data_IF_312102397824
#
_entry.id   IF_312102397824
#
_cell.length_a   1.000
_cell.length_b   1.000
_cell.length_c   1.000
_cell.angle_alpha   90.00
_cell.angle_beta   90.00
_cell.angle_gamma   90.00
#
_symmetry.space_group_name_H-M   'P 1'
#
loop_
_entity.id
_entity.type
_entity.pdbx_description
1 polymer ?
#
# COMPACT_ATOMS: atom_id res chain seq x y z
N UNK A 1 14.89 42.33 3.36
CA UNK A 1 14.19 41.04 3.21
C UNK A 1 15.19 39.81 3.17
N UNK A 2 15.44 39.29 4.27
CA UNK A 2 16.21 37.56 4.35
C UNK A 2 15.14 36.37 3.43
N UNK A 3 15.52 36.01 2.60
CA UNK A 3 15.59 35.43 1.79
C UNK A 3 15.46 34.01 2.52
N UNK A 4 14.21 33.39 3.09
CA UNK A 4 14.09 32.17 3.71
C UNK A 4 14.24 31.19 3.25
N UNK A 5 15.41 30.61 3.11
CA UNK A 5 15.57 29.62 2.33
C UNK A 5 15.27 28.05 2.36
N UNK A 6 14.32 27.62 1.69
CA UNK A 6 13.16 26.26 1.47
C UNK A 6 14.39 24.98 2.03
N UNK A 7 14.03 24.52 3.51
CA UNK A 7 14.50 23.00 3.41
C UNK A 7 14.59 22.17 2.53
N UNK A 8 15.23 21.17 2.55
CA UNK A 8 15.05 20.22 1.51
C UNK A 8 13.74 19.39 1.86
N UNK A 9 13.38 19.03 3.01
CA UNK A 9 11.31 18.69 3.55
C UNK A 9 10.36 19.87 2.73
N UNK A 10 10.76 20.90 2.93
CA UNK A 10 9.71 21.57 2.58
C UNK A 10 9.69 22.24 0.93
N UNK A 11 11.09 21.71 0.31
CA UNK A 11 10.74 21.86 -1.17
C UNK A 11 10.38 20.38 -1.45
N UNK A 12 10.37 19.29 -1.00
CA UNK A 12 10.08 17.64 -1.21
C UNK A 12 8.35 17.88 -1.20
N UNK A 13 7.65 18.50 -0.35
CA UNK A 13 6.97 18.73 0.41
C UNK A 13 5.84 19.36 -0.81
N UNK A 14 6.47 20.31 -1.07
CA UNK A 14 5.78 21.74 -2.19
C UNK A 14 5.99 21.28 -3.54
N UNK A 15 6.77 20.07 -3.75
CA UNK A 15 6.78 19.59 -5.07
C UNK A 15 6.10 18.38 -5.39
N UNK A 16 5.83 17.22 -3.93
CA UNK A 16 4.83 16.32 -3.85
C UNK A 16 3.52 16.92 -4.20
N UNK A 17 2.96 18.45 -3.46
CA UNK A 17 1.59 18.39 -3.06
C UNK A 17 1.27 19.36 -4.84
N UNK A 18 2.02 20.44 -5.48
CA UNK A 18 2.20 20.85 -6.42
C UNK A 18 1.88 19.57 -7.72
N UNK A 19 2.64 18.68 -7.51
CA UNK A 19 3.09 17.66 -9.42
C UNK A 19 1.94 16.48 -8.86
N UNK A 20 1.47 16.11 -7.80
CA UNK A 20 0.45 15.24 -7.60
C UNK A 20 -0.95 15.65 -8.14
N UNK A 21 -1.36 17.08 -8.44
CA UNK A 21 -2.74 17.41 -8.55
C UNK A 21 -2.97 16.86 -9.77
N UNK A 22 -2.25 16.88 -10.77
CA UNK A 22 -2.27 17.09 -12.16
C UNK A 22 -1.77 14.86 -12.52
N UNK A 23 -1.35 14.66 -11.42
CA UNK A 23 -1.14 13.21 -11.87
C UNK A 23 -2.17 12.20 -12.00
N UNK A 24 -2.19 11.25 -13.23
CA UNK A 24 -3.12 10.37 -13.58
C UNK A 24 -2.78 9.09 -12.66
N UNK A 25 -1.87 8.49 -12.57
CA UNK A 25 -1.32 7.41 -11.74
C UNK A 25 -1.76 7.58 -10.43
N UNK A 26 -2.92 6.27 -10.24
CA UNK A 26 -2.91 6.52 -8.63
C UNK A 26 -2.48 5.07 -7.69
N UNK A 27 -1.31 4.46 -8.10
CA UNK A 27 -0.59 3.37 -7.62
C UNK A 27 0.19 3.68 -6.54
N UNK A 28 0.50 2.58 -5.95
CA UNK A 28 1.27 2.62 -4.81
C UNK A 28 2.84 3.35 -4.68
N UNK A 29 3.33 2.93 -5.71
CA UNK A 29 4.76 2.89 -5.66
C UNK A 29 5.29 4.67 -6.59
N UNK A 30 4.78 4.48 -7.80
CA UNK A 30 4.76 6.19 -8.62
C UNK A 30 3.61 6.79 -8.57
N UNK A 31 2.67 6.28 -8.24
CA UNK A 31 1.24 6.94 -8.13
C UNK A 31 1.03 7.81 -6.83
N UNK A 32 -0.57 8.73 -7.07
CA UNK A 32 -0.82 9.41 -5.88
C UNK A 32 -0.87 8.49 -4.88
N UNK A 33 -1.48 7.13 -4.20
CA UNK A 33 -1.60 6.51 -3.23
C UNK A 33 -0.45 6.65 -2.25
N UNK A 34 0.80 6.12 -3.04
CA UNK A 34 2.22 6.31 -2.17
C UNK A 34 2.17 8.49 -1.96
N UNK A 35 2.05 9.43 -2.38
CA UNK A 35 2.05 10.77 -2.08
C UNK A 35 0.97 10.81 -1.09
N UNK A 36 0.33 10.17 -1.17
CA UNK A 36 -0.94 9.96 0.32
C UNK A 36 -0.46 9.75 1.47
N UNK A 37 0.03 8.40 1.14
CA UNK A 37 0.85 7.93 2.32
C UNK A 37 1.93 8.67 3.24
N UNK A 38 2.70 9.61 2.37
CA UNK A 38 3.63 10.54 2.41
C UNK A 38 3.05 11.56 3.40
N UNK A 39 2.31 12.23 2.51
CA UNK A 39 1.43 13.36 2.90
C UNK A 39 0.94 13.42 4.47
N UNK A 40 -0.01 12.58 4.71
CA UNK A 40 -0.32 12.16 5.22
C UNK A 40 0.79 11.85 7.01
N UNK A 41 1.87 10.88 6.61
CA UNK A 41 2.84 10.52 7.50
C UNK A 41 3.31 11.90 8.62
N UNK A 42 3.33 12.76 6.95
CA UNK A 42 4.03 14.38 7.38
C UNK A 42 3.40 14.70 8.42
N UNK A 43 2.12 15.12 7.56
CA UNK A 43 1.09 15.74 8.35
C UNK A 43 0.72 15.25 10.41
N UNK A 44 0.58 14.35 10.50
CA UNK A 44 0.97 13.67 11.45
C UNK A 44 1.63 13.95 12.58
N UNK A 45 3.30 13.93 12.60
CA UNK A 45 4.29 14.49 12.84
C UNK A 45 4.62 15.85 13.23
N UNK A 46 3.94 16.63 12.07
CA UNK A 46 4.45 17.81 12.74
C UNK A 46 3.22 18.54 12.74
N UNK A 47 2.08 18.18 12.86
CA UNK A 47 0.45 18.04 13.07
C UNK A 47 0.20 19.74 12.22
N UNK A 48 0.55 19.26 10.74
CA UNK A 48 0.14 20.00 9.34
C UNK A 48 -1.36 19.80 8.76
N UNK A 49 -2.43 20.61 9.61
CA UNK A 49 -3.80 20.07 9.16
C UNK A 49 -4.11 20.67 7.51
N UNK A 50 -3.79 21.50 6.97
CA UNK A 50 -3.72 21.85 5.93
C UNK A 50 -2.92 20.53 4.86
N UNK A 51 -2.39 20.07 5.18
CA UNK A 51 -1.51 18.83 4.56
C UNK A 51 -2.54 17.82 4.25
N UNK A 52 -2.91 17.80 5.24
CA UNK A 52 -3.96 15.89 5.90
C UNK A 52 -5.28 16.52 4.63
N UNK A 53 -5.89 17.68 4.59
CA UNK A 53 -6.43 18.30 3.69
C UNK A 53 -6.27 17.86 2.31
N UNK A 54 -5.21 18.37 1.89
CA UNK A 54 -4.80 18.13 0.43
C UNK A 54 -4.69 16.33 0.36
N UNK A 55 -4.22 15.31 1.44
CA UNK A 55 -4.41 14.41 1.36
C UNK A 55 -5.41 13.62 0.94
N UNK A 56 -6.18 13.97 1.82
CA UNK A 56 -7.98 13.75 1.41
C UNK A 56 -8.30 13.97 0.21
N UNK A 57 -8.50 15.12 -0.24
CA UNK A 57 -8.81 15.17 -1.65
C UNK A 57 -7.74 14.47 -2.49
N UNK A 58 -6.94 14.18 -2.52
CA UNK A 58 -5.91 13.41 -3.57
C UNK A 58 -6.80 11.73 -3.02
N UNK A 59 -7.04 10.98 -1.82
CA UNK A 59 -7.38 10.19 -1.51
C UNK A 59 -8.54 9.64 -2.61
N UNK A 60 -9.65 10.75 -2.36
CA UNK A 60 -10.81 11.34 -2.75
C UNK A 60 -10.96 10.82 -4.55
N UNK A 61 -9.65 11.29 -5.26
CA UNK A 61 -9.21 11.05 -6.57
C UNK A 61 -8.73 9.80 -6.83
N UNK A 62 -8.40 8.90 -5.70
CA UNK A 62 -7.98 7.67 -5.99
C UNK A 62 -9.59 6.33 -5.99
N UNK A 63 -9.82 6.77 -4.87
CA UNK A 63 -11.18 6.18 -4.67
C UNK A 63 -12.18 6.51 -6.02
N UNK A 64 -12.16 7.44 -6.46
CA UNK A 64 -13.03 7.48 -7.58
C UNK A 64 -12.43 6.70 -9.00
N UNK A 65 -11.64 7.36 -9.28
CA UNK A 65 -11.00 6.47 -10.33
C UNK A 65 -9.94 5.01 -9.95
N UNK A 66 -10.23 4.53 -8.94
CA UNK A 66 -9.39 3.13 -8.50
C UNK A 66 -10.43 2.33 -9.79
N UNK A 67 -11.75 1.59 -10.20
CA UNK A 67 -12.69 1.24 -10.72
C UNK A 67 -12.22 0.86 -12.40
N UNK A 68 -11.07 2.23 -12.24
CA UNK A 68 -11.00 2.24 -13.90
C UNK A 68 -9.68 1.15 -14.26
N UNK A 69 -8.94 1.04 -12.80
CA UNK A 69 -7.63 0.60 -12.86
C UNK A 69 -7.70 -1.04 -13.55
N UNK A 70 -7.61 -1.83 -14.58
CA UNK A 70 -7.14 -3.37 -14.54
C UNK A 70 -5.96 -3.79 -13.70
N UNK A 71 -4.73 -3.08 -13.82
CA UNK A 71 -3.76 -4.20 -13.32
C UNK A 71 -3.99 -4.70 -11.62
N UNK A 72 -3.72 -5.59 -11.29
CA UNK A 72 -3.67 -6.21 -9.83
C UNK A 72 -2.14 -5.80 -9.10
N UNK A 73 -1.33 -5.27 -10.30
CA UNK A 73 0.13 -5.12 -9.38
C UNK A 73 0.01 -4.20 -8.23
N UNK A 74 1.31 -4.75 -7.27
CA UNK A 74 1.17 -3.99 -5.57
C UNK A 74 1.88 -2.96 -5.94
N UNK A 75 2.84 -2.50 -7.23
CA UNK A 75 3.61 -1.23 -7.37
C UNK A 75 2.23 0.16 -7.41
N UNK A 76 1.63 -0.57 -8.60
CA UNK A 76 0.85 0.90 -9.08
C UNK A 76 -0.09 0.19 -9.69
N UNK A 77 -1.17 -0.58 -8.97
CA UNK A 77 -2.24 -1.51 -9.01
C UNK A 77 -3.05 -1.04 -8.12
N UNK A 78 -4.10 -2.24 -7.98
CA UNK A 78 -5.04 -2.17 -7.48
C UNK A 78 -5.12 -2.75 -6.15
N UNK A 79 -3.85 -4.12 -5.80
CA UNK A 79 -3.31 -4.51 -4.61
C UNK A 79 -2.76 -3.40 -3.65
N UNK A 80 -1.72 -2.75 -4.23
CA UNK A 80 -1.03 -1.75 -4.14
C UNK A 80 -1.96 -0.64 -3.59
N UNK A 81 -2.77 -0.17 -4.15
CA UNK A 81 -3.95 0.99 -3.65
C UNK A 81 -4.88 0.24 -2.09
N UNK A 82 -5.23 -0.96 -2.49
CA UNK A 82 -5.97 -1.50 -1.42
C UNK A 82 -4.73 -1.88 0.04
N UNK A 83 -3.84 -2.32 -0.10
CA UNK A 83 -2.80 -2.08 1.31
C UNK A 83 -2.71 -0.84 1.51
N UNK A 84 -2.46 0.15 0.46
CA UNK A 84 -2.58 1.71 1.34
C UNK A 84 -3.38 2.17 1.89
N UNK A 85 -4.97 1.91 1.45
CA UNK A 85 -5.60 2.17 2.09
C UNK A 85 -5.94 1.22 3.74
N UNK A 86 -5.70 0.04 3.63
CA UNK A 86 -5.53 -0.41 4.87
C UNK A 86 -4.11 -0.02 6.21
N UNK A 87 -3.47 0.19 5.28
CA UNK A 87 -2.02 1.10 6.17
C UNK A 87 -3.00 2.46 6.91
N UNK A 88 -3.67 3.35 6.24
CA UNK A 88 -3.98 4.51 6.42
C UNK A 88 -5.18 3.91 7.76
N UNK A 89 -6.16 3.01 7.82
CA UNK A 89 -7.02 2.67 8.49
C UNK A 89 -6.49 2.01 9.48
N UNK A 90 -5.76 1.44 9.82
CA UNK A 90 -5.33 0.13 10.62
C UNK A 90 -4.35 0.92 11.45
N UNK A 91 -3.27 1.82 10.96
CA UNK A 91 -2.69 3.22 11.67
C UNK A 91 -3.48 4.03 12.16
N UNK A 92 -4.67 4.13 12.27
CA UNK A 92 -5.67 5.40 12.81
C UNK A 92 -5.44 6.49 12.13
N UNK A 93 -4.56 6.31 10.57
CA UNK A 93 -4.77 8.19 10.29
C UNK A 93 -6.05 8.21 9.62
N UNK A 94 -7.29 7.57 8.85
CA UNK A 94 -8.66 7.66 8.46
C UNK A 94 -9.28 6.48 9.45
N UNK A 95 -10.44 6.98 9.71
CA UNK A 95 -12.08 6.14 10.06
C UNK A 95 -11.96 5.14 9.03
N UNK A 96 -12.93 4.29 9.55
CA UNK A 96 -13.77 3.52 8.40
C UNK A 96 -12.87 1.78 8.66
N UNK A 97 -13.69 0.81 7.78
CA UNK A 97 -13.50 -0.63 7.38
C UNK A 97 -13.17 -0.54 5.70
N UNK A 98 -11.83 -1.52 6.07
CA UNK A 98 -11.28 -1.69 4.81
C UNK A 98 -11.94 -2.34 3.91
N UNK A 99 -12.75 -3.59 4.44
CA UNK A 99 -13.48 -4.29 3.78
C UNK A 99 -14.90 -3.81 3.43
N UNK A 100 -15.24 -2.63 3.95
CA UNK A 100 -16.20 -1.61 3.00
C UNK A 100 -15.96 -1.17 1.61
N UNK A 101 -14.69 -0.57 1.84
CA UNK A 101 -14.14 0.38 0.60
C UNK A 101 -13.31 -0.48 -0.35
N UNK A 102 -12.58 -1.42 -0.12
CA UNK A 102 -12.22 -2.43 -1.09
C UNK A 102 -13.00 -3.52 -1.48
N UNK A 103 -14.43 -3.64 -1.79
CA UNK A 103 -14.73 -4.47 -2.08
C UNK A 103 -14.47 -4.53 -3.86
N UNK A 104 -14.59 -3.77 -4.43
CA UNK A 104 -14.12 -3.88 -5.99
C UNK A 104 -12.99 -4.32 -6.52
N UNK A 105 -11.76 -4.37 -5.29
CA UNK A 105 -10.28 -4.90 -4.91
C UNK A 105 -10.74 -5.79 -5.16
N UNK A 106 -11.20 -6.43 -4.50
CA UNK A 106 -11.71 -8.20 -3.89
C UNK A 106 -12.13 -8.53 -5.13
N UNK A 107 -13.47 -8.71 -5.55
CA UNK A 107 -13.62 -9.13 -6.80
C UNK A 107 -13.21 -9.02 -7.73
N UNK A 108 -12.27 -7.99 -8.27
CA UNK A 108 -11.11 -8.17 -9.10
C UNK A 108 -9.89 -9.20 -9.20
N UNK A 109 -9.75 -9.30 -7.97
CA UNK A 109 -8.72 -10.05 -7.46
C UNK A 109 -9.28 -11.77 -7.23
N UNK A 110 -10.44 -11.97 -6.96
CA UNK A 110 -11.28 -12.97 -6.93
C UNK A 110 -11.47 -14.10 -8.22
N UNK A 111 -11.81 -12.63 -9.64
CA UNK A 111 -11.87 -12.91 -10.93
C UNK A 111 -10.32 -13.33 -11.99
N UNK A 112 -9.23 -13.18 -10.95
CA UNK A 112 -8.04 -13.96 -11.40
C UNK A 112 -7.83 -14.99 -11.11
N UNK A 113 -7.84 -16.06 -12.12
CA UNK A 113 -7.06 -17.26 -11.74
C UNK A 113 -5.99 -17.41 -11.15
N UNK A 114 -5.88 -17.40 -9.91
CA UNK A 114 -4.72 -17.70 -8.75
C UNK A 114 -3.54 -18.56 -9.37
N UNK A 115 -4.28 -20.04 -9.93
CA UNK A 115 -3.15 -20.95 -10.29
C UNK A 115 -2.50 -20.64 -11.42
N UNK A 116 -2.92 -19.92 -11.97
CA UNK A 116 -2.30 -19.49 -13.45
C UNK A 116 -1.05 -17.98 -13.28
N UNK A 117 -0.78 -17.51 -12.15
CA UNK A 117 0.17 -16.48 -11.98
C UNK A 117 1.46 -17.32 -11.36
N UNK A 118 2.09 -16.85 -12.79
CA UNK A 118 3.57 -17.24 -12.18
C UNK A 118 4.43 -16.30 -11.86
N UNK A 119 4.23 -15.41 -11.74
CA UNK A 119 5.18 -14.10 -11.19
C UNK A 119 4.74 -13.95 -9.78
N UNK A 120 5.71 -14.04 -8.82
CA UNK A 120 6.43 -14.29 -7.38
C UNK A 120 6.68 -12.80 -6.87
N UNK A 121 7.33 -12.10 -7.71
CA UNK A 121 8.08 -10.38 -7.07
C UNK A 121 6.69 -9.41 -6.45
N UNK A 122 7.15 -8.88 -5.60
CA UNK A 122 6.65 -7.97 -4.81
C UNK A 122 5.85 -6.97 -5.52
N UNK A 123 6.48 -6.55 -6.84
CA UNK A 123 6.03 -5.57 -7.78
C UNK A 123 4.69 -6.05 -8.14
N UNK A 124 4.85 -6.95 -8.83
CA UNK A 124 3.44 -7.40 -9.78
C UNK A 124 2.91 -9.06 -9.73
N UNK A 125 3.74 -9.65 -8.62
CA UNK A 125 3.16 -11.39 -8.17
C UNK A 125 2.21 -11.26 -7.12
N UNK A 126 2.50 -12.77 -6.94
CA UNK A 126 2.15 -13.14 -5.76
C UNK A 126 2.54 -12.36 -4.39
N UNK A 127 3.86 -12.24 -4.20
CA UNK A 127 4.42 -11.61 -2.21
C UNK A 127 3.74 -10.28 -2.34
N UNK A 128 3.42 -9.39 -3.72
CA UNK A 128 2.91 -8.60 -3.34
C UNK A 128 1.04 -8.35 -2.92
N UNK A 129 0.42 -9.37 -3.87
CA UNK A 129 -0.80 -9.31 -3.81
C UNK A 129 -1.16 -10.05 -1.97
N UNK A 130 -0.41 -11.02 -1.31
CA UNK A 130 -0.35 -11.40 -0.07
C UNK A 130 -0.42 -10.20 0.61
N UNK A 131 0.64 -9.28 0.42
CA UNK A 131 0.73 -8.12 1.86
C UNK A 131 -0.35 -7.33 1.82
N UNK A 132 -1.30 -7.46 0.40
CA UNK A 132 -2.47 -6.82 0.56
C UNK A 132 -3.31 -7.72 1.08
N UNK A 133 -4.00 -9.03 0.53
CA UNK A 133 -4.76 -9.92 0.80
C UNK A 133 -4.45 -10.26 2.61
N UNK A 134 -3.57 -10.31 3.48
CA UNK A 134 -3.03 -10.17 4.75
C UNK A 134 -3.55 -8.79 5.79
N UNK A 135 -3.18 -7.85 4.90
CA UNK A 135 -3.41 -6.50 5.65
C UNK A 135 -5.14 -6.60 5.65
N UNK A 136 -6.01 -6.87 4.33
CA UNK A 136 -7.36 -6.59 4.19
C UNK A 136 -7.93 -7.73 5.52
N UNK A 137 -7.60 -9.35 5.03
CA UNK A 137 -8.16 -9.94 6.20
C UNK A 137 -7.76 -9.29 7.64
N UNK A 138 -6.59 -9.03 8.44
CA UNK A 138 -6.79 -8.27 9.35
C UNK A 138 -7.65 -7.53 9.82
N UNK A 139 -7.89 -6.54 9.03
CA UNK A 139 -8.40 -5.15 8.92
C UNK A 139 -10.03 -5.94 9.05
N UNK A 140 -10.50 -6.75 8.24
CA UNK A 140 -11.46 -7.10 8.41
C UNK A 140 -12.45 -7.81 9.72
N UNK A 141 -11.22 -8.60 10.28
CA UNK A 141 -11.45 -9.33 11.32
C UNK A 141 -11.20 -8.30 12.36
N UNK A 142 -11.06 -7.37 12.53
CA UNK A 142 -11.27 -6.49 13.24
C UNK A 142 -12.63 -5.45 13.44
N UNK A 143 -13.14 -5.60 12.07
CA UNK A 143 -14.36 -5.17 11.53
C UNK A 143 -15.64 -6.49 11.37
N UNK A 144 -15.03 -7.24 12.06
CA UNK A 144 -16.04 -8.48 12.32
C UNK A 144 -16.79 -8.99 11.05
N UNK A 145 -16.09 -8.53 10.17
CA UNK A 145 -16.27 -8.96 8.14
C UNK A 145 -15.75 -10.08 7.90
N UNK A 146 -16.21 -10.85 6.90
CA UNK A 146 -15.42 -11.87 6.17
C UNK A 146 -15.35 -11.15 4.77
N UNK A 147 -13.95 -11.22 4.23
CA UNK A 147 -13.54 -10.92 3.28
C UNK A 147 -13.00 -12.30 2.14
N UNK A 148 -13.10 -12.04 0.61
CA UNK A 148 -12.56 -13.22 0.08
C UNK A 148 -13.34 -14.69 0.57
N UNK A 149 -13.96 -15.55 -0.67
CA UNK A 149 -14.79 -16.68 -1.04
C UNK A 149 -13.49 -17.74 -0.48
N UNK A 150 -14.39 -18.73 0.00
CA UNK A 150 -13.38 -19.81 0.55
C UNK A 150 -12.64 -20.47 0.03
N UNK A 151 -13.42 -20.80 -1.73
CA UNK A 151 -12.51 -21.44 -2.75
C UNK A 151 -11.40 -20.12 -3.29
N UNK A 152 -11.48 -19.37 -3.12
CA UNK A 152 -10.09 -18.15 -4.18
C UNK A 152 -9.19 -18.48 -2.83
N UNK A 153 -9.14 -18.69 -1.60
CA UNK A 153 -8.35 -18.57 -0.40
C UNK A 153 -7.75 -20.52 -0.32
N UNK A 154 -8.82 -21.33 -0.84
CA UNK A 154 -8.19 -22.06 -0.45
C UNK A 154 -6.60 -22.59 -2.20
N UNK A 155 -7.34 -22.05 -3.25
CA UNK A 155 -6.36 -22.05 -4.35
C UNK A 155 -5.63 -20.57 -4.00
N UNK A 156 -5.68 -19.89 -3.44
CA UNK A 156 -4.21 -19.26 -2.97
C UNK A 156 -3.26 -19.98 -2.23
N UNK A 157 -3.66 -20.48 -0.95
CA UNK A 157 -2.73 -21.98 -0.18
C UNK A 157 -2.49 -22.76 -0.90
N UNK A 158 -2.48 -23.25 -1.81
CA UNK A 158 -2.42 -24.26 -2.85
C UNK A 158 -0.89 -23.62 -3.85
N UNK A 159 -1.53 -22.17 -4.24
CA UNK A 159 -0.44 -21.86 -4.79
C UNK A 159 1.17 -21.60 -3.94
N UNK A 160 0.27 -20.92 -2.88
CA UNK A 160 1.75 -20.56 -2.30
C UNK A 160 2.48 -21.78 -1.84
N UNK A 161 2.13 -22.93 -1.33
CA UNK A 161 2.77 -23.97 -0.98
C UNK A 161 3.43 -24.62 -1.85
N UNK A 162 2.74 -25.23 -3.21
CA UNK A 162 3.12 -25.46 -4.20
C UNK A 162 5.17 -24.25 -4.82
N UNK A 163 4.42 -22.74 -4.19
CA UNK A 163 5.89 -22.09 -4.77
C UNK A 163 6.98 -22.64 -3.69
N UNK A 164 6.47 -22.49 -2.39
CA UNK A 164 7.09 -23.57 -1.10
C UNK A 164 8.23 -24.38 -1.37
N UNK A 165 7.24 -25.57 -1.87
CA UNK A 165 8.18 -26.75 -2.21
C UNK A 165 9.24 -26.82 -3.17
N UNK A 166 8.81 -25.74 -4.38
CA UNK A 166 9.39 -25.75 -5.75
C UNK A 166 10.75 -24.72 -5.38
N UNK A 167 10.96 -23.87 -4.34
CA UNK A 167 11.97 -22.83 -4.40
C UNK A 167 12.71 -22.65 -2.83
N UNK A 168 13.51 -22.56 -3.11
CA UNK A 168 14.03 -21.88 -1.77
C UNK A 168 13.82 -20.42 -1.29
N UNK A 169 12.68 -20.24 -0.75
CA UNK A 169 11.72 -18.70 -0.16
C UNK A 169 12.50 -18.41 1.06
N UNK A 170 12.73 -16.72 0.88
CA UNK A 170 13.01 -15.98 1.09
C UNK A 170 12.47 -16.06 2.95
N UNK A 171 13.05 -15.48 4.27
CA UNK A 171 12.66 -15.20 5.35
C UNK A 171 11.45 -14.63 5.00
N UNK A 172 11.66 -13.28 4.57
CA UNK A 172 10.37 -11.90 4.97
C UNK A 172 9.15 -12.95 4.28
N UNK A 173 9.15 -14.08 2.92
CA UNK A 173 8.37 -14.66 2.03
C UNK A 173 7.77 -15.80 3.39
N UNK A 174 8.68 -16.78 3.80
CA UNK A 174 8.36 -17.40 5.21
C UNK A 174 7.47 -17.00 5.91
N UNK A 175 7.56 -15.22 6.49
CA UNK A 175 6.71 -14.60 7.93
C UNK A 175 5.70 -14.27 7.51
N UNK A 176 5.75 -14.15 5.96
CA UNK A 176 4.11 -13.34 5.60
C UNK A 176 3.58 -14.60 5.53
N UNK A 177 3.72 -15.56 4.56
CA UNK A 177 2.93 -16.85 5.14
C UNK A 177 2.10 -17.08 6.41
N UNK A 178 3.74 -17.41 7.75
CA UNK A 178 3.07 -17.38 8.90
C UNK A 178 2.11 -16.35 9.26
N UNK A 179 1.79 -15.26 8.71
CA UNK A 179 1.04 -14.32 9.13
C UNK A 179 -0.56 -14.54 8.61
N UNK A 180 -0.08 -14.61 6.84
CA UNK A 180 -0.87 -15.44 6.30
C UNK A 180 -2.12 -16.19 7.24
N UNK A 181 -1.38 -17.35 8.09
CA UNK A 181 -2.26 -18.22 8.78
C UNK A 181 -2.63 -17.96 9.73
N UNK A 182 -2.36 -16.74 10.22
CA UNK A 182 -2.62 -16.52 11.78
C UNK A 182 -4.07 -15.33 11.61
N UNK A 183 -4.17 -14.51 9.97
CA UNK A 183 -5.28 -13.94 10.51
C UNK A 183 -6.23 -14.62 9.84
N UNK A 184 -5.98 -16.08 8.95
CA UNK A 184 -7.34 -16.78 8.61
C UNK A 184 -7.81 -17.48 9.80
N UNK A 185 -7.31 -17.57 10.96
CA UNK A 185 -7.46 -17.61 12.15
C UNK A 185 -8.06 -16.84 13.28
N UNK A 186 -8.15 -15.91 12.77
CA UNK A 186 -8.92 -14.71 13.18
C UNK A 186 -7.87 -13.83 14.24
N UNK A 187 -6.57 -13.41 13.66
CA UNK A 187 -6.01 -12.92 14.32
C UNK A 187 -6.18 -11.00 13.69
N UNK A 188 -5.94 -10.43 14.49
CA UNK A 188 -6.20 -8.77 14.45
C UNK A 188 -4.75 -8.18 14.56
N UNK A 189 -3.98 -7.96 14.78
CA UNK A 189 -2.96 -7.78 15.00
C UNK A 189 -1.01 -8.23 14.60
N UNK A 190 -1.06 -8.96 13.63
CA UNK A 190 0.58 -9.72 13.55
C UNK A 190 0.85 -8.72 11.99
N UNK A 191 0.59 -8.47 11.20
CA UNK A 191 0.46 -7.70 10.25
C UNK A 191 0.77 -6.39 10.76
N UNK A 192 2.12 -5.69 10.25
CA UNK A 192 2.63 -4.49 11.48
C UNK A 192 2.87 -3.54 9.73
N UNK A 193 2.74 -3.62 8.77
CA UNK A 193 2.95 -3.09 7.87
C UNK A 193 4.60 -2.51 7.10
N UNK A 194 4.94 -3.33 7.13
CA UNK A 194 6.74 -2.87 6.33
C UNK A 194 6.82 -2.33 5.61
N UNK A 195 6.66 -0.40 5.90
CA UNK A 195 7.25 0.53 4.86
C UNK A 195 8.76 0.19 4.60
N UNK A 196 9.51 -0.49 5.65
CA UNK A 196 11.09 -0.27 5.49
C UNK A 196 11.16 -1.30 4.20
N UNK A 197 10.20 -2.41 4.15
CA UNK A 197 10.61 -2.82 2.41
C UNK A 197 10.61 -2.57 0.94
N UNK A 198 8.85 -1.33 1.50
CA UNK A 198 8.40 -1.02 0.19
C UNK A 198 9.49 0.37 0.07
N UNK A 199 10.00 1.04 1.17
CA UNK A 199 10.96 2.81 0.62
C UNK A 199 12.35 2.19 1.07
N UNK A 200 13.42 2.23 0.20
CA UNK A 200 14.56 2.36 0.34
C UNK A 200 15.17 3.18 1.08
N UNK A 201 15.77 2.62 2.01
CA UNK A 201 16.56 3.67 3.32
C UNK A 201 17.32 4.75 3.08
N UNK A 202 18.17 4.37 1.34
CA UNK A 202 18.96 5.37 0.67
C UNK A 202 19.01 6.33 -0.17
N UNK A 203 17.44 6.91 0.38
CA UNK A 203 17.06 7.59 -1.07
C UNK A 203 17.55 9.05 -0.82
N UNK A 204 18.35 9.24 -1.87
CA UNK A 204 18.64 10.54 -2.19
C UNK A 204 18.05 11.49 -2.93
N UNK A 205 18.25 12.77 -2.41
CA UNK A 205 17.13 13.71 -2.37
C UNK A 205 17.00 13.95 -3.97
N UNK A 206 15.86 13.64 -4.45
CA UNK A 206 15.93 14.47 -6.55
C UNK A 206 14.57 15.52 -6.30
N UNK A 207 14.75 16.19 -7.03
CA UNK A 207 13.17 17.20 -7.14
C UNK A 207 12.48 16.09 -8.44
N UNK A 208 13.00 15.50 -8.95
CA UNK A 208 12.84 14.22 -10.31
C UNK A 208 11.89 13.29 -10.19
N UNK A 209 11.87 12.99 -9.34
CA UNK A 209 11.31 11.85 -9.02
C UNK A 209 10.33 11.52 -7.80
N UNK A 210 9.37 11.27 -7.73
CA UNK A 210 8.28 11.41 -6.71
C UNK A 210 8.19 10.20 -5.84
N UNK A 211 8.48 9.20 -6.67
CA UNK A 211 7.98 7.99 -6.15
C UNK A 211 8.08 7.53 -4.81
N UNK A 212 7.71 6.78 -4.10
CA UNK A 212 7.38 6.43 -2.69
C UNK A 212 8.90 5.12 -2.45
N UNK A 213 8.84 4.23 -3.41
CA UNK A 213 9.72 3.50 -3.19
C UNK A 213 10.96 3.95 -3.38
N UNK A 214 11.60 4.70 -3.84
CA UNK A 214 12.98 5.53 -4.32
C UNK A 214 13.22 7.08 -4.66
N UNK A 215 11.97 7.86 -4.12
CA UNK A 215 11.60 9.49 -4.27
C UNK A 215 11.11 10.46 -3.30
N UNK A 216 10.49 11.65 -3.77
CA UNK A 216 11.06 12.29 -2.65
C UNK A 216 9.35 11.77 -1.54
N UNK A 217 8.83 10.72 -1.83
CA UNK A 217 7.76 10.34 -1.29
C UNK A 217 8.13 9.40 -0.18
N UNK A 218 8.97 8.79 -0.11
CA UNK A 218 9.81 7.84 0.32
C UNK A 218 10.53 8.64 1.12
N UNK A 219 11.75 9.61 0.54
CA UNK A 219 12.61 10.49 1.27
C UNK A 219 11.76 10.98 2.07
N UNK A 220 10.47 11.53 1.78
CA UNK A 220 9.47 12.45 3.21
C UNK A 220 9.16 11.64 4.10
N UNK A 221 8.79 10.39 4.30
CA UNK A 221 8.41 9.07 5.25
C UNK A 221 9.91 8.70 6.25
N UNK A 222 10.99 8.55 5.03
CA UNK A 222 11.79 7.85 6.09
C UNK A 222 12.53 8.85 6.72
N UNK A 223 12.14 10.17 7.14
CA UNK A 223 12.49 11.43 7.96
C UNK A 223 11.38 11.25 8.94
N UNK A 224 10.29 11.31 8.45
CA UNK A 224 8.90 10.93 9.56
C UNK A 224 8.66 9.50 10.46
N UNK A 225 9.27 8.22 9.61
CA UNK A 225 8.76 6.91 10.58
C UNK A 225 10.32 6.60 11.83
#
# INVERSE_FOLDING_TARGET
>A
MQKTKFTKEQRALHKLIVDSIGMSDIGLFDGKMGIILSLITYSRKTKHKAIEEVADFQMNQVLNNMTNISPLSFSNGLTGIGWGIEYLIQNGYVPGCGADICTEIDKKLMSCDIRRVDDLSLEHGIYGWLHYIVAHIQGANRCGKQVFDRMYIIDLISKINEYSENNATSEEFSNLQAMFREVLNGATDVYKFPLEEIVKTDIKFSLNNLSLSKGLAGYLITKHI
#
